data_IF_009128451661
#
_entry.id   IF_009128451661
#
_cell.length_a   1.000
_cell.length_b   1.000
_cell.length_c   1.000
_cell.angle_alpha   90.00
_cell.angle_beta   90.00
_cell.angle_gamma   90.00
#
_symmetry.space_group_name_H-M   'P 1'
#
loop_
_entity.id
_entity.type
_entity.pdbx_description
1 polymer ?
#
# COMPACT_ATOMS: atom_id res chain seq x y z
N UNK A 1 -55.09 -72.18 9.58
CA UNK A 1 -54.64 -72.06 8.35
C UNK A 1 -52.99 -71.11 9.15
N UNK A 2 -52.20 -72.31 8.76
CA UNK A 2 -50.48 -72.15 8.89
C UNK A 2 -50.10 -71.27 10.62
N UNK A 3 -49.13 -72.28 11.02
CA UNK A 3 -48.98 -72.06 12.18
C UNK A 3 -47.42 -71.25 12.89
N UNK A 4 -47.11 -70.56 14.03
CA UNK A 4 -46.63 -70.12 14.33
C UNK A 4 -45.14 -71.04 15.52
N UNK A 5 -44.20 -70.99 15.13
CA UNK A 5 -42.96 -71.81 15.97
C UNK A 5 -41.78 -70.81 16.08
N UNK A 6 -41.54 -71.03 17.35
CA UNK A 6 -40.41 -70.28 18.06
C UNK A 6 -39.15 -71.20 17.83
N UNK A 7 -38.03 -70.86 18.56
CA UNK A 7 -36.83 -71.87 18.82
C UNK A 7 -36.25 -72.94 18.26
N UNK A 8 -35.35 -73.48 18.68
CA UNK A 8 -33.78 -73.23 19.41
C UNK A 8 -32.78 -74.43 19.19
N UNK A 9 -31.74 -73.73 19.35
CA UNK A 9 -30.28 -74.24 19.75
C UNK A 9 -30.32 -75.67 19.30
N UNK A 10 -28.83 -75.83 18.39
CA UNK A 10 -27.86 -76.58 19.28
C UNK A 10 -25.99 -76.16 17.81
N UNK A 11 -25.14 -75.57 18.81
CA UNK A 11 -24.01 -76.31 19.19
C UNK A 11 -22.81 -77.11 17.96
N UNK A 12 -22.02 -76.93 17.78
CA UNK A 12 -20.94 -77.20 17.60
C UNK A 12 -19.24 -76.03 17.30
N UNK A 13 -18.99 -75.88 18.44
CA UNK A 13 -17.48 -76.00 18.66
C UNK A 13 -16.11 -76.23 17.63
N UNK A 14 -15.50 -75.09 17.41
CA UNK A 14 -14.25 -75.13 18.25
C UNK A 14 -13.11 -74.52 17.45
N UNK A 15 -12.36 -73.77 18.86
CA UNK A 15 -10.84 -73.05 18.59
C UNK A 15 -10.78 -71.69 17.88
N UNK A 16 -10.22 -70.75 18.65
CA UNK A 16 -9.08 -70.13 19.09
C UNK A 16 -8.30 -68.47 18.90
N UNK A 17 -7.49 -67.70 19.45
CA UNK A 17 -6.94 -67.17 19.66
C UNK A 17 -7.31 -65.92 18.56
N UNK A 18 -7.21 -64.25 19.63
CA UNK A 18 -6.50 -64.22 20.58
C UNK A 18 -6.67 -62.73 21.00
N UNK A 19 -6.48 -62.86 22.25
CA UNK A 19 -6.28 -61.19 23.00
C UNK A 19 -4.81 -60.23 21.76
N UNK A 20 -5.33 -58.76 21.85
CA UNK A 20 -4.11 -58.16 21.87
C UNK A 20 -4.45 -56.45 21.15
N UNK A 21 -4.57 -56.03 22.12
CA UNK A 21 -4.61 -54.10 21.52
C UNK A 21 -5.43 -53.11 21.25
N UNK A 22 -6.17 -52.89 22.06
CA UNK A 22 -6.46 -51.05 22.09
C UNK A 22 -5.42 -50.36 22.06
N UNK A 23 -4.84 -49.99 20.52
CA UNK A 23 -4.00 -48.69 20.21
C UNK A 23 -5.22 -47.63 20.54
N UNK A 24 -4.59 -47.01 21.49
CA UNK A 24 -5.40 -45.45 21.72
C UNK A 24 -4.93 -44.88 20.38
N UNK A 25 -4.92 -44.50 19.74
CA UNK A 25 -3.81 -43.77 18.46
C UNK A 25 -4.40 -42.24 19.28
N UNK A 26 -3.41 -41.69 20.39
CA UNK A 26 -3.67 -40.16 20.46
C UNK A 26 -2.97 -39.56 19.22
N UNK A 27 -3.42 -38.94 18.40
CA UNK A 27 -3.14 -38.07 17.63
C UNK A 27 -3.27 -36.74 17.97
N UNK A 28 -1.74 -36.53 18.81
CA UNK A 28 -1.34 -35.33 19.11
C UNK A 28 -2.05 -34.21 17.57
N UNK A 29 -2.72 -33.75 17.96
CA UNK A 29 -2.99 -32.80 17.18
C UNK A 29 -2.20 -31.52 17.16
N UNK A 30 -1.02 -31.29 16.81
CA UNK A 30 -0.03 -30.14 16.64
C UNK A 30 -0.66 -28.95 16.09
N UNK A 31 -1.40 -28.23 16.63
CA UNK A 31 -2.40 -27.26 16.57
C UNK A 31 -1.19 -26.25 15.27
N UNK A 32 -1.75 -25.97 13.93
CA UNK A 32 -0.85 -25.00 13.30
C UNK A 32 -1.06 -24.12 13.99
N UNK A 33 -0.05 -22.99 14.72
CA UNK A 33 -0.18 -22.49 15.57
C UNK A 33 -0.24 -21.46 14.62
N UNK A 34 -1.72 -20.53 14.17
CA UNK A 34 -2.18 -19.58 13.10
C UNK A 34 -1.17 -18.11 12.76
N UNK A 35 -0.60 -18.67 12.00
CA UNK A 35 0.63 -17.40 11.49
C UNK A 35 0.14 -16.48 11.36
N UNK A 36 -0.08 -15.43 13.14
CA UNK A 36 -0.27 -14.28 13.01
C UNK A 36 0.06 -12.83 11.90
N UNK A 37 -0.70 -12.41 11.02
CA UNK A 37 -0.73 -11.67 10.36
C UNK A 37 -1.40 -10.62 10.23
N UNK A 38 -0.43 -9.67 9.62
CA UNK A 38 -1.22 -7.79 9.88
C UNK A 38 -1.68 -7.85 8.31
N UNK A 39 -2.86 -7.22 8.38
CA UNK A 39 -3.47 -6.76 6.73
C UNK A 39 -3.08 -5.04 6.74
N UNK A 40 -2.50 -4.47 5.58
CA UNK A 40 -1.75 -3.11 5.68
C UNK A 40 -2.28 -3.01 4.33
N UNK A 41 -3.32 -1.80 4.49
CA UNK A 41 -3.47 -0.71 3.05
C UNK A 41 -2.24 -0.17 2.97
N UNK A 42 -1.43 0.12 1.73
CA UNK A 42 -0.77 0.63 2.09
C UNK A 42 -0.44 1.50 0.28
N UNK A 43 -0.29 2.48 -0.08
CA UNK A 43 -0.12 3.31 -1.26
C UNK A 43 1.10 2.40 -2.56
N UNK A 44 0.46 2.69 -3.65
CA UNK A 44 1.47 1.72 -4.15
C UNK A 44 2.61 2.34 -4.87
N UNK A 45 2.87 3.91 -4.33
CA UNK A 45 3.83 4.11 -4.62
C UNK A 45 5.08 4.26 -3.64
N UNK A 46 4.85 3.82 -2.05
CA UNK A 46 5.15 2.92 -1.21
C UNK A 46 5.87 1.47 -0.82
N UNK A 47 5.21 0.94 -2.19
CA UNK A 47 5.57 -0.58 -2.11
C UNK A 47 6.84 -0.76 -1.71
N UNK A 48 7.84 -0.22 -2.62
CA UNK A 48 8.99 -0.96 -2.33
C UNK A 48 9.54 -0.84 -0.58
N UNK A 49 9.55 0.53 -0.35
CA UNK A 49 10.15 0.59 1.00
C UNK A 49 9.22 -0.29 2.36
N UNK A 50 7.88 -0.27 1.83
CA UNK A 50 6.81 -1.12 2.52
C UNK A 50 7.33 -2.38 2.48
N UNK A 51 7.20 -3.31 1.52
CA UNK A 51 7.92 -4.81 1.14
C UNK A 51 9.54 -5.03 2.27
N UNK A 52 10.29 -3.94 2.29
CA UNK A 52 11.42 -4.37 2.66
C UNK A 52 11.38 -3.97 4.44
N UNK A 53 10.85 -3.05 4.70
CA UNK A 53 9.92 -3.01 6.29
C UNK A 53 9.38 -4.20 6.80
N UNK A 54 8.54 -4.65 5.77
CA UNK A 54 6.82 -6.20 6.46
C UNK A 54 8.20 -7.04 6.72
N UNK A 55 9.13 -7.82 5.23
CA UNK A 55 10.41 -8.21 5.55
C UNK A 55 11.20 -8.49 6.54
N UNK A 56 11.83 -7.26 6.97
CA UNK A 56 12.73 -6.81 8.17
C UNK A 56 11.85 -7.50 9.63
N UNK A 57 10.51 -6.47 9.42
CA UNK A 57 9.64 -6.88 10.44
C UNK A 57 9.19 -8.44 10.65
N UNK A 58 8.85 -9.14 10.10
CA UNK A 58 8.59 -10.46 10.04
C UNK A 58 10.18 -11.32 10.73
N UNK A 59 10.99 -11.43 9.86
CA UNK A 59 12.44 -11.55 10.44
C UNK A 59 12.46 -11.88 11.85
N UNK A 60 12.03 -10.56 12.63
CA UNK A 60 12.49 -9.90 13.69
C UNK A 60 11.51 -10.62 14.76
N UNK A 61 9.93 -10.46 14.44
CA UNK A 61 8.70 -10.77 15.42
C UNK A 61 8.20 -12.10 14.92
N UNK A 62 8.31 -12.89 13.55
CA UNK A 62 7.68 -13.67 13.49
C UNK A 62 6.37 -13.86 12.38
N UNK A 63 5.78 -12.00 13.16
CA UNK A 63 4.48 -11.72 12.00
C UNK A 63 4.76 -11.51 11.20
N UNK A 64 4.00 -11.77 9.96
CA UNK A 64 4.19 -11.84 8.61
C UNK A 64 2.97 -10.62 8.37
N UNK A 65 2.98 -9.73 7.27
CA UNK A 65 2.38 -8.29 7.30
C UNK A 65 2.33 -8.37 5.30
N UNK A 66 0.45 -8.67 5.53
CA UNK A 66 -0.01 -8.75 4.15
C UNK A 66 -0.62 -7.12 3.95
N UNK A 67 0.21 -7.17 2.30
CA UNK A 67 0.00 -5.72 1.71
C UNK A 67 -1.53 -5.74 0.91
N UNK A 68 -2.36 -4.75 0.98
CA UNK A 68 -3.30 -4.63 -0.05
C UNK A 68 -2.49 -2.88 -0.66
N UNK A 69 -1.88 -3.19 -2.13
CA UNK A 69 -1.23 -2.17 -2.82
C UNK A 69 -2.44 -1.57 -3.63
N UNK A 70 -2.77 -0.01 -3.56
CA UNK A 70 -3.70 0.34 -4.63
C UNK A 70 -3.37 2.31 -4.41
N UNK A 71 -3.86 3.03 -5.28
CA UNK A 71 -4.32 3.99 -4.95
C UNK A 71 -5.08 4.67 -3.77
N UNK A 72 -4.74 5.64 -3.43
CA UNK A 72 -4.93 6.30 -1.72
C UNK A 72 -6.59 6.31 -1.59
N UNK A 73 -7.08 6.38 -2.22
CA UNK A 73 -8.62 6.60 -2.30
C UNK A 73 -9.27 5.57 -2.62
N UNK A 74 -8.47 4.51 -3.52
CA UNK A 74 -8.82 3.27 -3.55
C UNK A 74 -9.16 1.66 -2.23
N UNK A 75 -7.62 2.68 -1.52
CA UNK A 75 -7.36 1.63 -0.66
C UNK A 75 -8.35 2.41 0.52
N UNK A 76 -9.08 3.96 1.50
CA UNK A 76 -9.65 4.43 1.76
C UNK A 76 -11.27 3.77 1.20
N UNK A 77 -11.93 3.77 -0.08
CA UNK A 77 -13.26 3.10 -0.41
C UNK A 77 -13.33 1.49 0.23
N UNK A 78 -11.92 0.18 -0.12
CA UNK A 78 -11.79 -0.61 0.38
C UNK A 78 -12.35 -0.90 1.42
N UNK A 79 -11.66 0.14 2.96
CA UNK A 79 -11.16 0.14 4.26
C UNK A 79 -12.97 0.43 4.69
N UNK A 80 -13.20 1.17 3.76
CA UNK A 80 -14.74 1.91 4.31
C UNK A 80 -15.61 0.42 4.41
N UNK A 81 -15.35 0.25 3.40
CA UNK A 81 -16.20 -1.33 2.55
C UNK A 81 -16.12 -2.40 3.24
N UNK A 82 -15.08 -2.76 3.35
CA UNK A 82 -14.32 -4.14 4.68
C UNK A 82 -15.02 -3.83 5.83
N UNK A 83 -14.36 -3.04 6.62
CA UNK A 83 -14.04 -2.80 7.96
C UNK A 83 -13.47 -3.37 8.39
N UNK A 84 -12.30 -3.83 7.81
CA UNK A 84 -11.37 -4.76 8.25
C UNK A 84 -9.80 -4.42 7.93
N UNK A 85 -8.29 -4.55 8.57
CA UNK A 85 -7.60 -4.11 8.73
C UNK A 85 -6.37 -3.98 10.02
N UNK A 86 -5.30 -3.62 9.80
CA UNK A 86 -4.49 -3.44 11.21
C UNK A 86 -3.93 -2.09 10.75
N UNK A 87 -3.45 -1.91 9.80
CA UNK A 87 -2.23 -0.96 9.53
C UNK A 87 -2.81 -0.11 7.92
N UNK A 88 -2.58 1.21 8.09
CA UNK A 88 -2.72 2.28 6.82
C UNK A 88 -1.87 3.20 6.50
N UNK A 89 -1.38 3.04 5.56
CA UNK A 89 -0.23 3.65 4.96
C UNK A 89 -0.69 4.44 3.65
N UNK A 90 -1.60 5.21 3.19
CA UNK A 90 -2.39 5.37 2.27
C UNK A 90 -1.17 6.43 1.45
N UNK A 91 -0.09 6.73 1.80
CA UNK A 91 0.88 7.68 1.15
C UNK A 91 0.44 9.05 0.91
N UNK A 92 -0.08 9.62 2.22
CA UNK A 92 -0.41 10.76 2.31
C UNK A 92 -1.22 11.42 3.58
N UNK A 93 -0.93 12.62 4.30
CA UNK A 93 -1.61 13.16 5.08
C UNK A 93 -3.51 13.23 4.98
N UNK A 94 -3.63 13.64 3.72
CA UNK A 94 -5.12 14.17 3.20
C UNK A 94 -6.25 12.85 3.16
N UNK A 95 -5.63 11.50 2.82
CA UNK A 95 -5.91 10.55 2.49
C UNK A 95 -6.00 9.90 4.61
N UNK A 96 -5.30 10.25 5.55
CA UNK A 96 -4.86 9.79 6.82
C UNK A 96 -6.81 10.63 7.03
N UNK A 97 -6.48 11.90 6.95
CA UNK A 97 -7.36 12.88 7.87
C UNK A 97 -8.97 12.21 7.26
N UNK A 98 -9.16 12.10 6.18
CA UNK A 98 -10.42 11.56 5.51
C UNK A 98 -10.89 10.07 6.40
N UNK A 99 -9.88 9.39 6.49
CA UNK A 99 -9.88 8.08 7.39
C UNK A 99 -10.22 8.17 8.69
N UNK A 100 -9.16 8.98 9.08
CA UNK A 100 -9.84 9.59 10.91
C UNK A 100 -10.82 10.21 11.11
N UNK A 101 -11.75 11.33 10.29
CA UNK A 101 -12.74 11.55 10.33
C UNK A 101 -13.78 10.58 10.15
N UNK A 102 -13.68 9.41 9.42
CA UNK A 102 -14.67 8.46 9.57
C UNK A 102 -14.29 7.42 10.70
N UNK A 103 -13.78 7.80 11.58
CA UNK A 103 -13.32 7.01 12.58
C UNK A 103 -12.37 5.56 12.67
N UNK A 104 -11.53 5.49 11.56
CA UNK A 104 -10.54 4.58 11.03
C UNK A 104 -9.21 4.23 11.81
N UNK A 105 -8.77 5.61 12.16
CA UNK A 105 -7.53 5.67 12.24
C UNK A 105 -7.38 5.80 14.17
N UNK A 106 -6.67 4.78 14.90
CA UNK A 106 -7.05 5.07 16.28
C UNK A 106 -5.56 5.86 17.04
N UNK A 107 -4.24 4.97 16.17
CA UNK A 107 -2.92 5.49 16.81
C UNK A 107 -1.89 5.72 15.37
N UNK A 108 -1.07 7.06 15.66
CA UNK A 108 -0.25 7.32 14.84
C UNK A 108 1.06 7.34 14.69
N UNK A 109 2.42 6.90 13.56
CA UNK A 109 3.34 7.30 13.55
C UNK A 109 4.52 8.06 12.12
N UNK A 110 4.74 8.68 12.62
CA UNK A 110 5.30 9.57 11.48
C UNK A 110 5.80 10.90 11.73
N UNK A 111 6.91 11.85 10.89
CA UNK A 111 6.67 11.14 9.45
C UNK A 111 7.46 10.07 9.29
N UNK A 112 7.31 9.50 8.32
CA UNK A 112 8.63 8.35 8.37
C UNK A 112 9.42 9.06 6.96
N UNK A 113 8.83 9.60 5.98
CA UNK A 113 9.06 10.04 4.63
C UNK A 113 8.41 11.10 4.53
N UNK A 114 8.94 11.45 3.12
CA UNK A 114 8.29 12.76 2.85
C UNK A 114 7.82 12.48 1.40
N UNK A 115 6.45 12.62 0.72
CA UNK A 115 6.48 12.80 -0.64
C UNK A 115 7.17 14.14 -0.90
N UNK A 116 7.99 14.09 -2.20
CA UNK A 116 8.14 15.84 -3.08
C UNK A 116 7.74 15.40 -4.49
N UNK A 117 7.13 16.20 -4.90
CA UNK A 117 6.83 16.61 -6.35
C UNK A 117 7.31 17.11 -7.05
N UNK A 118 8.12 16.57 -7.89
CA UNK A 118 8.91 16.68 -9.38
C UNK A 118 8.45 17.11 -10.47
N UNK A 119 8.64 17.84 -11.34
CA UNK A 119 8.18 17.60 -12.91
C UNK A 119 9.23 16.32 -13.46
N UNK A 120 8.45 15.87 -14.01
CA UNK A 120 9.30 14.50 -15.46
C UNK A 120 9.08 14.86 -16.72
N UNK A 121 10.21 14.87 -17.55
CA UNK A 121 10.46 15.49 -18.82
C UNK A 121 11.26 14.17 -19.15
N UNK A 122 10.94 13.89 -20.46
CA UNK A 122 11.56 12.52 -21.46
C UNK A 122 12.65 13.49 -21.41
N UNK A 123 14.03 12.42 -21.37
CA UNK A 123 15.71 12.56 -21.94
C UNK A 123 15.21 13.82 -23.04
N UNK A 124 16.38 14.74 -22.88
CA UNK A 124 16.69 16.06 -23.51
C UNK A 124 15.72 17.39 -23.68
N UNK A 125 14.69 17.04 -22.69
CA UNK A 125 13.53 17.38 -22.31
C UNK A 125 12.88 18.12 -23.80
N UNK A 126 12.54 17.84 -24.74
CA UNK A 126 11.96 18.43 -26.13
C UNK A 126 11.07 19.20 -26.09
N UNK A 127 10.17 19.42 -24.94
CA UNK A 127 9.03 20.47 -25.00
C UNK A 127 9.62 21.59 -23.80
N UNK A 128 10.55 21.53 -23.25
CA UNK A 128 11.48 22.80 -23.13
C UNK A 128 10.94 22.91 -21.16
N UNK A 129 10.50 22.39 -20.76
CA UNK A 129 9.87 22.24 -19.71
C UNK A 129 10.87 22.74 -18.35
N UNK A 130 11.16 23.88 -18.11
CA UNK A 130 12.38 24.67 -16.78
C UNK A 130 11.47 24.42 -15.31
N UNK A 131 10.66 24.79 -15.43
CA UNK A 131 9.52 25.46 -14.33
C UNK A 131 7.79 24.78 -14.39
N UNK A 132 7.26 24.75 -13.37
CA UNK A 132 5.87 24.76 -12.83
C UNK A 132 5.06 25.41 -13.83
N UNK A 133 5.11 26.79 -14.13
CA UNK A 133 4.71 27.81 -15.10
C UNK A 133 4.61 27.14 -16.49
N UNK A 134 5.54 26.79 -17.02
CA UNK A 134 5.90 26.30 -18.38
C UNK A 134 4.71 24.98 -18.32
N UNK A 135 4.03 24.26 -17.91
CA UNK A 135 3.30 23.38 -17.79
C UNK A 135 1.70 23.97 -18.34
N UNK A 136 1.24 25.13 -17.77
CA UNK A 136 0.76 25.80 -18.62
C UNK A 136 0.87 26.32 -20.45
N UNK A 137 1.80 26.36 -20.70
CA UNK A 137 2.19 26.36 -22.22
C UNK A 137 0.65 25.80 -23.24
N UNK A 138 0.42 26.29 -24.50
CA UNK A 138 -0.51 25.62 -25.08
C UNK A 138 0.55 24.36 -26.06
N UNK A 139 -0.50 23.31 -25.93
CA UNK A 139 0.33 22.06 -26.89
C UNK A 139 0.65 21.24 -26.20
N UNK A 140 1.68 21.68 -24.73
CA UNK A 140 1.95 20.76 -23.76
C UNK A 140 1.30 19.73 -23.02
N UNK A 141 1.68 18.30 -23.17
CA UNK A 141 0.69 16.96 -23.34
C UNK A 141 1.38 16.62 -22.14
N UNK A 142 0.44 16.45 -20.93
CA UNK A 142 0.75 16.74 -19.20
C UNK A 142 0.08 15.25 -18.99
N UNK A 143 0.36 14.19 -18.06
CA UNK A 143 0.49 13.02 -17.30
C UNK A 143 0.05 13.43 -16.20
N UNK A 144 -0.67 13.12 -15.73
CA UNK A 144 -0.75 13.32 -14.01
C UNK A 144 -1.19 12.42 -13.23
N UNK A 145 -0.91 11.73 -11.98
CA UNK A 145 -1.67 10.84 -11.21
C UNK A 145 -3.18 11.55 -10.91
N UNK A 146 -3.91 10.67 -10.53
CA UNK A 146 -5.49 10.89 -10.43
C UNK A 146 -5.47 11.62 -9.38
N UNK A 147 -6.61 13.00 -8.99
CA UNK A 147 -6.44 13.95 -8.92
C UNK A 147 -7.22 13.46 -7.48
N UNK A 148 -7.99 12.77 -7.73
CA UNK A 148 -8.94 12.25 -6.51
C UNK A 148 -8.57 11.48 -5.87
N UNK A 149 -7.87 10.18 -5.99
CA UNK A 149 -7.75 9.35 -5.86
C UNK A 149 -5.77 9.25 -5.38
N UNK A 150 -4.96 10.30 -5.36
CA UNK A 150 -3.70 9.85 -5.37
C UNK A 150 -3.26 11.10 -4.23
N UNK A 151 -2.50 11.26 -3.40
CA UNK A 151 -2.03 12.18 -2.34
C UNK A 151 -0.82 13.31 -3.41
N UNK A 152 -0.46 12.37 -4.34
CA UNK A 152 0.91 13.48 -5.02
C UNK A 152 -0.60 13.92 -6.36
N UNK A 153 -1.90 13.34 -6.92
CA UNK A 153 -2.56 14.17 -7.63
C UNK A 153 -3.05 15.45 -6.72
N UNK A 154 -3.53 15.47 -5.61
CA UNK A 154 -4.23 16.14 -4.82
C UNK A 154 -2.97 17.39 -4.73
N UNK A 155 -1.67 16.84 -4.68
CA UNK A 155 -0.43 17.85 -4.27
C UNK A 155 -0.32 18.45 -5.79
N UNK A 156 -0.32 18.11 -6.69
CA UNK A 156 -0.11 18.63 -7.92
C UNK A 156 -1.34 20.34 -8.31
N UNK A 157 -2.77 19.50 -8.19
CA UNK A 157 -3.91 20.81 -7.82
C UNK A 157 -3.51 21.66 -7.14
N UNK A 158 -2.69 21.73 -5.70
CA UNK A 158 -2.48 22.88 -4.96
C UNK A 158 -1.25 23.44 -5.50
N UNK A 159 -0.16 22.95 -6.38
CA UNK A 159 0.82 23.61 -6.36
C UNK A 159 0.34 24.21 -7.79
N UNK A 160 -0.36 23.51 -8.32
CA UNK A 160 -1.33 24.69 -9.52
C UNK A 160 -2.14 25.86 -9.39
N UNK A 161 -2.76 25.75 -8.05
CA UNK A 161 -3.21 26.55 -7.23
C UNK A 161 -2.40 27.70 -6.88
N UNK A 162 -1.01 27.36 -6.31
CA UNK A 162 -0.52 28.35 -5.75
C UNK A 162 0.19 29.35 -6.87
N UNK A 163 0.45 28.62 -7.68
CA UNK A 163 0.58 29.55 -9.01
C UNK A 163 -0.07 30.34 -9.60
N UNK A 164 -1.67 30.35 -9.48
CA UNK A 164 -3.10 30.73 -10.04
C UNK A 164 -2.89 30.11 -11.39
N UNK A 165 -2.61 29.20 -11.65
CA UNK A 165 -2.47 28.80 -13.65
C UNK A 165 -3.42 26.75 -13.44
N UNK A 166 -4.38 26.94 -12.76
CA UNK A 166 -4.45 25.55 -12.59
C UNK A 166 -5.56 25.26 -13.97
N UNK A 167 -6.30 26.50 -14.32
CA UNK A 167 -7.41 26.29 -15.23
C UNK A 167 -6.57 26.27 -16.89
N UNK A 168 -5.41 26.75 -16.70
CA UNK A 168 -4.61 26.67 -17.58
C UNK A 168 -4.15 25.34 -17.84
N UNK A 169 -3.11 24.87 -17.01
CA UNK A 169 -2.49 23.47 -16.70
C UNK A 169 -3.18 22.12 -17.25
N UNK A 170 -4.49 22.64 -16.16
CA UNK A 170 -5.44 21.25 -16.98
C UNK A 170 -6.27 21.25 -18.18
N UNK A 171 -6.27 22.03 -18.77
CA UNK A 171 -6.81 22.14 -20.28
C UNK A 171 -5.63 21.45 -21.37
N UNK A 172 -4.05 20.96 -20.33
CA UNK A 172 -2.88 20.68 -20.91
C UNK A 172 -3.01 18.91 -20.34
N UNK A 173 -3.84 18.47 -19.50
CA UNK A 173 -4.02 17.56 -19.08
C UNK A 173 -4.14 15.99 -20.43
N UNK A 174 -3.43 15.57 -20.42
CA UNK A 174 -3.71 13.97 -21.56
C UNK A 174 -4.64 12.83 -21.10
N UNK A 175 -4.06 12.80 -19.98
CA UNK A 175 -4.53 11.50 -19.13
C UNK A 175 -4.18 11.80 -17.52
N UNK A 176 -5.53 11.02 -16.54
CA UNK A 176 -4.85 11.03 -15.28
C UNK A 176 -5.13 9.23 -15.04
N UNK A 177 -3.76 9.21 -14.40
CA UNK A 177 -3.68 7.73 -14.45
C UNK A 177 -3.78 7.28 -12.62
N UNK A 178 -3.94 6.23 -12.56
CA UNK A 178 -4.72 5.65 -11.69
C UNK A 178 -3.66 5.98 -9.98
N UNK A 179 -2.52 5.53 -10.50
CA UNK A 179 -1.49 5.76 -9.24
C UNK A 179 -0.14 6.83 -9.97
N UNK A 180 0.56 7.03 -8.34
CA UNK A 180 1.78 7.94 -9.19
C UNK A 180 2.65 7.37 -9.70
N UNK A 181 3.23 5.50 -9.86
CA UNK A 181 4.03 5.06 -10.31
C UNK A 181 3.84 4.70 -12.23
N UNK A 182 2.40 5.16 -11.90
CA UNK A 182 1.93 5.41 -13.56
C UNK A 182 2.66 6.28 -14.43
N UNK A 183 2.90 7.32 -14.03
CA UNK A 183 3.20 8.67 -14.52
C UNK A 183 4.71 8.24 -15.16
N UNK A 184 5.61 8.11 -14.67
CA UNK A 184 6.79 7.85 -15.47
C UNK A 184 6.77 6.77 -16.40
N UNK A 185 5.81 5.81 -16.13
CA UNK A 185 5.71 4.65 -16.91
C UNK A 185 5.33 5.62 -18.33
N UNK A 186 4.02 6.40 -18.03
CA UNK A 186 3.63 6.91 -19.41
C UNK A 186 4.37 7.81 -19.99
N UNK A 187 5.38 8.61 -19.77
CA UNK A 187 5.73 9.75 -20.15
C UNK A 187 7.08 8.69 -21.02
N UNK A 188 7.72 7.68 -20.40
CA UNK A 188 8.81 6.83 -21.34
C UNK A 188 8.19 5.76 -22.42
N UNK A 189 6.94 5.74 -22.17
CA UNK A 189 5.44 5.50 -23.59
C UNK A 189 5.79 6.25 -24.55
N UNK A 190 6.34 7.89 -24.35
CA UNK A 190 6.04 8.87 -25.43
C UNK A 190 4.30 9.41 -25.23
N UNK A 191 3.46 9.11 -24.12
CA UNK A 191 2.17 9.31 -24.30
C UNK A 191 1.88 10.87 -23.51
N UNK A 192 3.33 11.65 -22.69
CA UNK A 192 3.06 13.17 -22.90
C UNK A 192 4.47 13.48 -22.46
N UNK A 193 4.60 14.63 -22.67
CA UNK A 193 5.53 15.80 -22.30
C UNK A 193 5.98 16.01 -20.74
N UNK A 194 5.30 15.65 -20.09
CA UNK A 194 5.73 16.30 -18.97
C UNK A 194 4.56 15.87 -18.04
N UNK A 195 5.02 15.39 -16.95
CA UNK A 195 4.27 14.84 -15.95
C UNK A 195 4.71 15.25 -14.32
N UNK A 196 4.00 14.92 -13.01
CA UNK A 196 4.11 15.11 -11.91
C UNK A 196 4.82 14.04 -11.22
N UNK A 197 5.60 13.65 -10.89
CA UNK A 197 5.86 12.43 -10.09
C UNK A 197 6.48 12.47 -8.78
N UNK A 198 6.91 11.31 -8.11
CA UNK A 198 7.39 11.64 -6.70
C UNK A 198 9.08 11.63 -7.17
N UNK A 199 9.72 12.48 -6.33
CA UNK A 199 11.10 12.22 -6.44
C UNK A 199 12.08 11.13 -6.48
N UNK A 200 11.62 10.20 -5.51
CA UNK A 200 12.39 8.73 -5.51
C UNK A 200 11.75 7.60 -6.50
N UNK A 201 10.74 8.44 -7.08
CA UNK A 201 10.60 7.24 -8.00
C UNK A 201 10.55 8.09 -9.48
N UNK A 202 10.94 8.72 -9.71
CA UNK A 202 11.26 9.92 -10.90
C UNK A 202 13.45 9.12 -10.81
N UNK A 203 13.85 9.47 -9.68
CA UNK A 203 15.03 9.02 -9.80
C UNK A 203 15.47 7.35 -9.88
N UNK A 204 14.51 6.37 -10.14
CA UNK A 204 15.00 5.10 -10.20
C UNK A 204 14.72 4.97 -12.07
N UNK A 205 14.29 6.13 -12.93
CA UNK A 205 13.98 6.72 -14.20
C UNK A 205 15.03 7.30 -14.88
N UNK A 206 16.23 7.89 -14.00
CA UNK A 206 16.89 9.11 -14.56
C UNK A 206 17.61 8.50 -16.07
N UNK A 207 17.71 6.98 -16.33
CA UNK A 207 18.59 6.83 -17.61
C UNK A 207 17.38 7.22 -18.55
N UNK A 208 15.97 7.95 -18.47
CA UNK A 208 15.07 7.77 -19.65
C UNK A 208 14.37 8.56 -19.13
N UNK A 209 13.99 9.66 -18.11
CA UNK A 209 13.75 10.94 -17.74
C UNK A 209 14.81 12.35 -16.44
N UNK A 210 14.23 13.10 -17.02
CA UNK A 210 14.81 14.19 -16.85
C UNK A 210 13.68 15.03 -15.44
N UNK A 211 14.70 14.96 -14.75
CA UNK A 211 14.43 16.12 -13.42
C UNK A 211 13.96 17.66 -13.50
N UNK A 212 12.62 18.12 -12.99
CA UNK A 212 12.96 19.45 -13.36
C UNK A 212 12.08 19.42 -12.17
N UNK A 213 12.88 19.88 -10.89
CA UNK A 213 12.48 20.98 -8.91
C UNK A 213 11.35 21.88 -9.80
N UNK A 214 10.47 21.75 -8.34
CA UNK A 214 9.43 22.46 -8.19
C UNK A 214 9.57 23.35 -7.36
N UNK A 215 9.79 24.47 -7.59
CA UNK A 215 10.42 25.84 -6.58
C UNK A 215 9.53 25.67 -5.00
N UNK A 216 10.55 25.64 -4.46
CA UNK A 216 9.91 25.21 -2.49
C UNK A 216 8.94 26.25 -2.50
N UNK A 217 8.70 27.10 -3.05
CA UNK A 217 7.90 28.36 -2.27
C UNK A 217 6.39 28.07 -2.67
N UNK A 218 6.37 27.28 -3.42
CA UNK A 218 5.18 26.77 -4.50
C UNK A 218 4.62 25.02 -4.59
N UNK A 219 5.70 24.61 -4.53
CA UNK A 219 6.05 22.84 -4.00
C UNK A 219 5.16 22.56 -2.78
N UNK A 220 4.57 21.25 -2.83
CA UNK A 220 3.35 20.86 -1.96
C UNK A 220 3.99 19.82 -1.20
N UNK A 221 4.40 19.61 -0.38
CA UNK A 221 5.30 18.14 0.46
C UNK A 221 4.66 17.83 1.48
N UNK A 222 4.60 16.36 0.85
CA UNK A 222 3.46 15.72 2.14
C UNK A 222 4.16 14.79 2.95
N UNK A 223 3.45 14.63 3.92
CA UNK A 223 3.95 13.62 4.76
C UNK A 223 3.75 11.91 5.15
N UNK A 224 4.26 11.48 5.06
CA UNK A 224 4.27 9.71 4.83
C UNK A 224 4.36 9.11 6.59
N UNK A 225 2.82 9.06 7.10
CA UNK A 225 2.77 8.34 8.08
C UNK A 225 2.36 6.84 7.91
N UNK A 226 2.65 6.45 8.89
CA UNK A 226 2.24 4.96 9.52
C UNK A 226 0.74 4.94 10.39
N UNK A 227 -0.52 4.47 10.07
CA UNK A 227 -1.61 4.11 11.28
C UNK A 227 -1.84 3.31 11.37
N UNK A 228 -2.35 2.98 12.59
CA UNK A 228 -2.99 1.63 12.91
C UNK A 228 -4.87 1.78 12.93
N UNK A 229 -5.25 0.58 12.25
CA UNK A 229 -7.03 0.92 12.25
C UNK A 229 -7.40 0.82 13.63
N UNK A 230 -8.53 1.52 14.08
CA UNK A 230 -9.72 0.75 15.18
C UNK A 230 -10.51 -0.26 14.61
N UNK A 231 -10.72 -0.52 13.51
CA UNK A 231 -10.93 -2.06 13.20
C UNK A 231 -9.99 -2.92 13.19
N UNK A 232 -8.76 -2.92 13.82
CA UNK A 232 -7.69 -3.96 13.89
C UNK A 232 -8.67 -5.05 14.89
N UNK A 233 -8.33 -6.09 14.64
CA UNK A 233 -8.69 -7.14 15.17
C UNK A 233 -7.41 -7.53 16.11
N UNK A 234 -5.93 -7.41 15.69
CA UNK A 234 -4.67 -7.82 16.17
C UNK A 234 -4.14 -6.12 16.94
N UNK A 235 -4.67 -5.37 17.41
CA UNK A 235 -4.11 -4.09 17.72
C UNK A 235 -2.85 -4.53 18.75
N UNK A 236 -2.60 -4.83 19.61
CA UNK A 236 -1.04 -5.70 19.83
C UNK A 236 -0.23 -5.55 18.98
N UNK A 237 -0.57 -6.09 18.47
CA UNK A 237 0.58 -6.52 16.91
C UNK A 237 0.94 -5.77 16.19
N UNK A 238 -0.52 -4.69 15.69
CA UNK A 238 -0.38 -3.48 14.87
C UNK A 238 0.52 -2.92 15.74
N UNK A 239 0.32 -2.04 16.92
CA UNK A 239 1.38 -1.19 17.85
C UNK A 239 2.96 -1.88 17.41
N UNK A 240 2.71 -3.25 17.99
CA UNK A 240 4.37 -3.26 17.61
C UNK A 240 4.79 -2.94 16.02
N UNK A 241 4.22 -3.17 15.49
CA UNK A 241 4.36 -2.49 14.39
C UNK A 241 4.58 -1.37 13.53
N UNK A 242 3.83 -0.62 14.41
CA UNK A 242 4.10 1.13 14.41
C UNK A 242 5.51 1.67 15.38
N UNK A 243 5.70 0.48 16.26
CA UNK A 243 7.14 1.27 16.89
C UNK A 243 8.07 0.67 15.90
N UNK A 244 7.94 -0.61 14.69
CA UNK A 244 9.11 -0.98 14.50
C UNK A 244 9.05 0.08 13.18
N UNK A 245 7.77 0.55 12.89
CA UNK A 245 8.06 1.23 11.44
C UNK A 245 8.79 2.78 12.00
N UNK A 246 8.42 2.94 13.08
CA UNK A 246 9.02 4.56 14.03
C UNK A 246 10.42 4.30 13.93
N UNK A 247 10.95 3.09 14.33
CA UNK A 247 12.06 2.69 14.69
C UNK A 247 13.03 2.59 13.34
N UNK A 248 12.40 2.30 12.55
CA UNK A 248 13.31 1.90 10.95
C UNK A 248 13.07 2.38 9.93
N UNK A 249 11.70 3.14 9.97
CA UNK A 249 11.03 3.79 8.41
C UNK A 249 11.62 4.30 7.93
N UNK A 250 12.14 5.73 8.40
CA UNK A 250 13.31 6.61 8.03
C UNK A 250 14.16 6.23 7.13
N UNK A 251 15.32 4.77 7.80
CA UNK A 251 16.45 4.56 7.14
C UNK A 251 16.00 3.44 6.03
N UNK A 252 15.07 2.84 5.97
CA UNK A 252 14.43 2.42 4.83
C UNK A 252 14.20 3.41 3.46
N UNK A 253 13.05 4.17 3.87
CA UNK A 253 12.55 4.98 2.86
C UNK A 253 13.69 5.61 2.65
N UNK A 254 14.99 5.92 3.03
CA UNK A 254 15.91 6.98 2.65
C UNK A 254 16.53 6.10 1.28
N UNK A 255 16.55 4.72 1.98
CA UNK A 255 17.73 3.58 1.41
C UNK A 255 16.43 3.57 -0.04
N UNK A 256 15.31 3.58 -0.52
CA UNK A 256 14.65 3.13 -1.81
C UNK A 256 13.99 5.37 -2.21
N UNK A 257 15.61 6.05 -1.95
CA UNK A 257 15.24 7.22 -2.28
C UNK A 257 14.46 8.33 -1.71
N UNK A 258 13.60 7.90 -0.94
CA UNK A 258 12.65 8.85 -0.15
C UNK A 258 13.13 10.47 0.69
N UNK A 259 12.99 11.43 0.44
CA UNK A 259 13.31 12.23 1.10
C UNK A 259 13.03 11.91 2.59
N UNK A 260 13.91 12.59 3.72
CA UNK A 260 13.10 11.99 5.08
C UNK A 260 13.79 13.48 6.15
N UNK A 261 14.09 14.31 5.81
CA UNK A 261 14.35 15.48 6.23
C UNK A 261 14.07 16.41 4.89
N UNK A 262 14.01 17.76 5.42
CA UNK A 262 13.56 19.03 4.32
C UNK A 262 14.61 19.82 4.57
#
# INVERSE_FOLDING_TARGET
MMAVGKGEKRQGRVLLFGLLGALFLAATFQGATAQTSLLAYVGAGLKSPATELAQAYEKQSGVRVEMILNSSGALLGQLELCRKGDIYMPGGMPFVALAKKAGFIGEMVGPLAYHYPVIIVPKGNPAHISKVQDLARPGVRLILPDTESTALGKSALKIFANINLSAAIEKNVKAYVETGPKVPMTIMLGQGDAGIAEFSDAAKHSASLEMVDIDPAVNVVDEIPCALLTCSAQPAAAREFLRFMKANGAAVFAKHGFKTQL
#
